data_IF_029799321704
#
_entry.id   IF_029799321704
#
_cell.length_a   1.000
_cell.length_b   1.000
_cell.length_c   1.000
_cell.angle_alpha   90.00
_cell.angle_beta   90.00
_cell.angle_gamma   90.00
#
_symmetry.space_group_name_H-M   'P 1'
#
loop_
_entity.id
_entity.type
_entity.pdbx_description
1 polymer ?
#
# COMPACT_ATOMS: atom_id res chain seq x y z
N UNK A 1 -0.72 -40.93 3.89
CA UNK A 1 -1.77 -39.37 3.83
C UNK A 1 -1.95 -38.99 2.49
N UNK A 2 -1.78 -38.84 1.32
CA UNK A 2 -2.22 -38.40 0.23
C UNK A 2 -2.85 -39.57 -0.67
N UNK A 3 -2.39 -40.53 -0.34
CA UNK A 3 -2.62 -42.29 -0.83
C UNK A 3 -4.14 -42.26 -0.31
N UNK A 4 -4.67 -41.64 0.68
CA UNK A 4 -6.20 -41.84 0.68
C UNK A 4 -6.78 -40.96 0.51
N UNK A 5 -6.87 -40.02 0.03
CA UNK A 5 -7.32 -39.22 -0.88
C UNK A 5 -8.06 -39.34 -1.76
N UNK A 6 -9.36 -39.55 -2.15
CA UNK A 6 -9.62 -40.12 -4.09
C UNK A 6 -9.27 -38.49 -4.75
N UNK A 7 -9.04 -38.77 -6.23
CA UNK A 7 -8.68 -37.68 -6.89
C UNK A 7 -9.97 -36.66 -7.22
N UNK A 8 -9.40 -35.18 -6.90
CA UNK A 8 -10.57 -34.52 -6.21
C UNK A 8 -10.81 -33.83 -5.45
N UNK A 9 -10.17 -34.36 -4.42
CA UNK A 9 -10.89 -34.66 -2.98
C UNK A 9 -10.01 -33.29 -2.38
N UNK A 10 -10.58 -32.87 -1.16
CA UNK A 10 -9.66 -32.27 -0.47
C UNK A 10 -8.94 -32.84 0.49
N UNK A 11 -7.37 -32.72 0.91
CA UNK A 11 -7.04 -32.89 2.22
C UNK A 11 -8.02 -32.53 3.54
N UNK A 12 -8.24 -33.47 4.43
CA UNK A 12 -9.26 -33.23 5.75
C UNK A 12 -8.72 -33.31 6.70
N UNK A 13 -8.36 -32.36 7.82
CA UNK A 13 -8.10 -32.97 9.57
C UNK A 13 -7.96 -34.43 9.67
N UNK A 14 -9.61 -35.07 9.03
CA UNK A 14 -9.44 -36.20 9.65
C UNK A 14 -8.64 -37.26 9.44
N UNK A 15 -8.27 -37.14 7.41
CA UNK A 15 -7.40 -37.82 7.56
C UNK A 15 -5.98 -37.72 8.16
N UNK A 16 -5.86 -36.35 8.44
CA UNK A 16 -4.56 -36.17 9.26
C UNK A 16 -4.54 -37.28 10.31
N UNK A 17 -5.69 -36.86 11.51
CA UNK A 17 -6.02 -37.64 12.57
C UNK A 17 -5.76 -39.52 12.57
N UNK A 18 -6.78 -39.99 10.93
CA UNK A 18 -6.75 -41.37 10.76
C UNK A 18 -5.25 -41.75 10.76
N UNK A 19 -4.46 -41.10 9.83
CA UNK A 19 -2.86 -41.39 9.56
C UNK A 19 -2.21 -41.80 11.34
N UNK A 20 -2.33 -40.24 12.08
CA UNK A 20 -1.81 -40.64 13.27
C UNK A 20 -2.14 -41.43 14.14
N UNK A 21 -2.93 -41.85 14.51
CA UNK A 21 -3.79 -42.89 15.22
C UNK A 21 -3.51 -44.12 14.55
N UNK A 22 -2.88 -44.07 13.35
CA UNK A 22 -2.53 -45.53 12.92
C UNK A 22 -1.42 -45.90 12.86
N UNK A 23 -0.46 -44.60 12.70
CA UNK A 23 1.39 -44.83 12.84
C UNK A 23 1.16 -44.80 14.06
N UNK A 24 0.67 -43.85 15.02
CA UNK A 24 1.02 -43.83 16.42
C UNK A 24 -0.23 -43.97 17.27
N UNK A 25 -0.65 -45.41 18.02
CA UNK A 25 -1.90 -45.82 18.51
C UNK A 25 -1.68 -45.34 19.85
N UNK A 26 -0.42 -44.76 20.28
CA UNK A 26 -0.04 -44.49 21.72
C UNK A 26 -0.30 -43.12 22.17
N UNK A 27 -0.31 -42.35 21.37
CA UNK A 27 -0.01 -40.68 20.78
C UNK A 27 -1.72 -40.10 21.02
N UNK A 28 -1.68 -38.95 22.16
CA UNK A 28 -2.44 -38.78 22.00
C UNK A 28 -3.05 -37.41 21.10
N UNK A 29 -4.08 -37.55 19.74
CA UNK A 29 -4.34 -36.32 18.90
C UNK A 29 -4.39 -35.18 19.62
N UNK A 30 -5.19 -35.13 21.06
CA UNK A 30 -5.55 -33.88 21.52
C UNK A 30 -4.09 -33.04 22.06
N UNK A 31 -3.43 -33.60 22.86
CA UNK A 31 -2.23 -32.93 22.70
C UNK A 31 -1.66 -32.48 22.13
N UNK A 32 -1.44 -33.32 20.94
CA UNK A 32 -0.52 -32.79 19.70
C UNK A 32 -1.15 -31.78 18.68
N UNK A 33 -2.72 -32.20 18.09
CA UNK A 33 -3.54 -31.07 17.63
C UNK A 33 -4.56 -30.10 17.98
N UNK A 34 -4.72 -30.22 19.27
CA UNK A 34 -5.70 -29.17 19.90
C UNK A 34 -5.10 -28.11 20.10
N UNK A 35 -5.79 -27.18 20.40
CA UNK A 35 -5.70 -25.76 20.43
C UNK A 35 -4.72 -25.12 21.50
N UNK A 36 -4.22 -25.66 22.41
CA UNK A 36 -3.65 -25.38 23.57
C UNK A 36 -2.34 -26.13 23.61
N UNK A 37 -2.51 -27.02 22.52
CA UNK A 37 -1.11 -27.75 22.40
C UNK A 37 0.37 -26.83 21.73
N UNK A 38 1.56 -27.12 22.73
CA UNK A 38 2.41 -26.95 22.31
C UNK A 38 3.19 -27.13 21.25
N UNK A 39 2.38 -27.76 20.29
CA UNK A 39 2.71 -28.15 18.63
C UNK A 39 1.93 -27.00 18.03
N UNK A 40 1.17 -26.22 18.51
CA UNK A 40 -0.18 -25.02 17.86
C UNK A 40 0.89 -23.60 17.41
N UNK A 41 1.96 -23.73 18.01
CA UNK A 41 2.90 -22.18 17.75
C UNK A 41 3.32 -22.13 16.26
N UNK A 42 3.83 -23.84 15.92
CA UNK A 42 4.00 -23.79 14.64
C UNK A 42 2.64 -23.69 13.26
N UNK A 43 1.59 -24.20 13.55
CA UNK A 43 0.69 -24.19 12.92
C UNK A 43 -0.03 -22.46 12.60
N UNK A 44 0.06 -21.96 13.78
CA UNK A 44 -0.30 -20.18 14.03
C UNK A 44 1.35 -19.50 13.51
N UNK A 45 2.46 -19.96 13.54
CA UNK A 45 3.61 -19.36 12.69
C UNK A 45 3.33 -19.43 11.35
N UNK A 46 3.06 -20.55 10.89
CA UNK A 46 3.27 -20.94 9.52
C UNK A 46 1.29 -20.12 9.11
N UNK A 47 0.59 -20.42 9.30
CA UNK A 47 -0.85 -19.72 9.07
C UNK A 47 -0.72 -17.94 8.87
N UNK A 48 0.46 -17.45 10.15
CA UNK A 48 0.73 -15.99 10.00
C UNK A 48 1.79 -15.81 9.06
N UNK A 49 2.87 -16.32 8.54
CA UNK A 49 3.46 -16.20 7.76
C UNK A 49 2.80 -16.64 5.88
N UNK A 50 2.11 -17.61 5.94
CA UNK A 50 1.41 -17.16 4.41
C UNK A 50 0.63 -16.32 4.31
N UNK A 51 -0.20 -15.60 5.85
CA UNK A 51 -1.46 -15.25 5.03
C UNK A 51 -0.59 -13.41 4.98
N UNK A 52 1.05 -13.37 5.45
CA UNK A 52 2.03 -12.27 5.18
C UNK A 52 2.41 -12.25 3.91
N UNK A 53 2.63 -13.52 3.42
CA UNK A 53 3.67 -13.54 1.83
C UNK A 53 2.01 -13.46 0.64
N UNK A 54 1.18 -13.23 1.20
CA UNK A 54 -0.01 -12.87 0.22
C UNK A 54 -0.46 -13.71 -1.30
N UNK A 55 0.23 -14.53 -1.21
CA UNK A 55 0.35 -15.36 -2.27
C UNK A 55 -0.92 -16.24 -2.81
N UNK A 56 -1.98 -16.04 -2.44
CA UNK A 56 -3.47 -15.74 -2.75
C UNK A 56 -3.56 -17.76 -2.33
N UNK A 57 -5.01 -17.99 -2.92
CA UNK A 57 -5.30 -19.28 -2.56
C UNK A 57 -4.65 -20.61 -2.78
N UNK A 58 -4.18 -21.30 -1.87
CA UNK A 58 -3.69 -22.61 -1.76
C UNK A 58 -4.22 -24.14 -2.81
N UNK A 59 -3.71 -24.78 -3.05
CA UNK A 59 -2.21 -25.15 -3.17
C UNK A 59 -1.47 -24.05 -3.90
N UNK A 60 -0.33 -23.55 -3.81
CA UNK A 60 0.73 -22.87 -4.38
C UNK A 60 2.31 -23.26 -4.05
N UNK A 61 2.99 -23.11 -5.15
CA UNK A 61 4.37 -23.23 -4.97
C UNK A 61 5.28 -22.43 -6.00
N UNK A 62 6.69 -22.43 -5.56
CA UNK A 62 6.80 -20.85 -5.59
C UNK A 62 8.74 -21.79 -6.70
N UNK A 63 9.03 -21.09 -7.68
CA UNK A 63 9.77 -20.91 -7.77
C UNK A 63 10.80 -20.27 -8.15
N UNK A 64 12.17 -20.10 -7.10
CA UNK A 64 12.91 -19.28 -6.81
C UNK A 64 12.18 -17.81 -6.35
N UNK A 65 11.18 -17.97 -5.60
CA UNK A 65 10.47 -16.83 -5.26
C UNK A 65 9.21 -16.44 -6.31
N UNK A 66 9.15 -16.72 -7.34
CA UNK A 66 8.25 -16.95 -8.52
C UNK A 66 6.99 -17.44 -8.29
N UNK A 67 5.65 -17.02 -7.85
CA UNK A 67 4.79 -18.34 -7.85
C UNK A 67 4.43 -18.64 -9.08
N UNK A 68 3.99 -20.01 -8.95
CA UNK A 68 3.28 -20.45 -10.25
C UNK A 68 1.56 -20.19 -9.99
N UNK A 69 1.23 -19.84 -12.27
CA UNK A 69 -0.14 -20.28 -12.08
C UNK A 69 -1.00 -21.22 -11.84
N UNK A 70 -2.17 -21.38 -11.78
CA UNK A 70 -3.34 -22.59 -11.82
C UNK A 70 -3.06 -23.48 -12.81
N UNK A 71 -2.72 -22.77 -14.14
CA UNK A 71 -2.74 -23.21 -15.36
C UNK A 71 -1.07 -23.83 -15.33
N UNK A 72 0.06 -23.26 -14.85
CA UNK A 72 0.98 -23.73 -14.86
C UNK A 72 1.67 -24.79 -14.04
N UNK A 73 0.66 -24.95 -12.83
CA UNK A 73 0.36 -26.34 -11.68
C UNK A 73 -0.05 -27.58 -12.44
N UNK A 74 -0.64 -27.67 -13.38
CA UNK A 74 -1.40 -28.83 -14.02
C UNK A 74 -0.16 -29.64 -14.65
N UNK A 75 -0.39 -31.15 -14.13
CA UNK A 75 0.65 -32.22 -13.90
C UNK A 75 1.15 -32.63 -15.51
N UNK A 76 0.56 -32.29 -15.95
CA UNK A 76 1.13 -32.79 -17.47
C UNK A 76 2.15 -31.97 -18.13
N UNK A 77 1.91 -30.15 -17.76
CA UNK A 77 2.68 -28.86 -18.20
C UNK A 77 3.42 -28.34 -17.15
N UNK A 78 3.42 -28.97 -15.67
CA UNK A 78 4.45 -28.42 -14.52
C UNK A 78 6.06 -28.81 -15.04
N UNK A 79 6.11 -30.27 -15.08
CA UNK A 79 7.55 -30.57 -16.18
C UNK A 79 8.05 -29.64 -16.88
N UNK A 80 7.52 -29.61 -18.41
CA UNK A 80 7.45 -28.35 -18.75
C UNK A 80 7.95 -27.02 -18.48
N UNK A 81 7.24 -26.46 -17.74
CA UNK A 81 7.28 -25.07 -17.27
C UNK A 81 8.48 -24.91 -15.87
N UNK A 82 8.78 -25.45 -16.00
CA UNK A 82 9.79 -25.96 -14.49
C UNK A 82 11.21 -26.32 -15.67
N UNK A 83 11.21 -27.10 -16.25
CA UNK A 83 12.50 -27.19 -17.30
C UNK A 83 12.76 -25.59 -17.59
N UNK A 84 11.82 -24.83 -18.40
CA UNK A 84 11.81 -23.54 -18.99
C UNK A 84 12.29 -22.64 -17.83
N UNK A 85 11.70 -22.44 -16.58
CA UNK A 85 11.99 -21.54 -15.50
C UNK A 85 13.71 -21.44 -15.11
N UNK A 86 14.15 -22.50 -15.30
CA UNK A 86 15.48 -23.44 -14.61
C UNK A 86 16.36 -22.65 -16.15
N UNK A 87 15.75 -22.90 -17.47
CA UNK A 87 16.80 -22.37 -18.52
C UNK A 87 16.84 -20.65 -18.51
N UNK A 88 15.95 -20.42 -18.14
CA UNK A 88 15.42 -18.70 -18.00
C UNK A 88 16.56 -18.27 -17.15
N UNK A 89 16.10 -18.87 -15.55
CA UNK A 89 16.84 -18.54 -14.52
C UNK A 89 18.50 -19.09 -14.33
N UNK A 90 19.17 -20.11 -15.37
CA UNK A 90 20.66 -20.02 -15.47
C UNK A 90 21.05 -19.04 -16.68
N UNK A 91 20.55 -18.14 -17.28
CA UNK A 91 20.98 -17.05 -17.84
C UNK A 91 21.30 -16.25 -16.72
N UNK A 92 20.71 -15.78 -15.79
CA UNK A 92 20.50 -14.60 -14.81
C UNK A 92 21.59 -15.02 -14.06
N UNK A 93 22.10 -16.39 -13.61
CA UNK A 93 23.21 -16.53 -12.64
C UNK A 93 24.75 -16.38 -13.57
N UNK A 94 24.36 -17.48 -14.74
CA UNK A 94 25.55 -17.25 -15.37
C UNK A 94 26.51 -15.56 -15.39
N UNK A 95 25.26 -15.05 -16.04
CA UNK A 95 26.15 -13.37 -15.76
C UNK A 95 26.28 -12.71 -14.75
N UNK A 96 25.56 -13.40 -13.75
CA UNK A 96 26.29 -13.03 -12.28
C UNK A 96 27.04 -13.20 -11.79
N UNK A 97 27.77 -14.74 -12.04
CA UNK A 97 29.08 -14.89 -12.00
C UNK A 97 30.29 -14.35 -12.85
N UNK A 98 29.82 -14.24 -14.10
CA UNK A 98 30.73 -13.55 -15.21
C UNK A 98 30.95 -12.11 -14.98
N UNK A 99 29.81 -11.56 -14.31
CA UNK A 99 30.30 -10.19 -13.40
C UNK A 99 31.15 -9.98 -12.46
N UNK A 100 31.20 -11.33 -11.74
CA UNK A 100 32.31 -11.46 -10.47
C UNK A 100 30.92 -10.76 -9.05
N UNK A 101 29.53 -10.70 -9.58
CA UNK A 101 28.48 -10.33 -8.62
C UNK A 101 28.55 -11.34 -7.70
N UNK A 102 28.28 -13.00 -8.48
CA UNK A 102 27.85 -14.24 -7.84
C UNK A 102 29.53 -15.32 -7.59
N UNK A 103 30.76 -15.38 -6.26
CA UNK A 103 31.52 -15.91 -6.57
C UNK A 103 31.44 -17.03 -5.06
N UNK A 104 32.34 -18.11 -5.25
CA UNK A 104 32.61 -18.98 -3.68
C UNK A 104 32.52 -18.35 -2.45
N UNK A 105 32.69 -17.48 -2.25
CA UNK A 105 32.13 -16.37 -0.91
C UNK A 105 30.58 -16.20 -0.51
N UNK A 106 29.97 -16.17 -1.61
CA UNK A 106 28.45 -15.78 -1.31
C UNK A 106 27.99 -17.30 -2.25
N UNK A 107 26.77 -16.53 -0.40
CA UNK A 107 25.61 -17.68 -0.90
C UNK A 107 24.66 -18.00 -1.87
N UNK A 108 24.60 -18.38 -2.95
CA UNK A 108 23.06 -17.88 -4.02
C UNK A 108 22.10 -17.80 -3.88
N UNK A 109 21.84 -18.37 -2.32
CA UNK A 109 20.51 -17.83 -1.92
C UNK A 109 19.95 -16.45 -1.42
N UNK A 110 21.19 -16.10 -0.82
CA UNK A 110 21.55 -14.88 -0.56
C UNK A 110 21.07 -13.62 -1.18
N UNK A 111 22.38 -14.01 -2.32
CA UNK A 111 22.01 -13.31 -3.75
C UNK A 111 20.88 -13.18 -4.11
N UNK A 112 19.87 -14.08 -4.31
CA UNK A 112 18.68 -14.00 -5.28
C UNK A 112 17.50 -13.24 -3.96
N UNK A 113 17.94 -13.18 -2.91
CA UNK A 113 17.10 -12.24 -1.75
C UNK A 113 17.42 -11.19 -1.99
N UNK A 114 18.75 -10.82 -1.88
CA UNK A 114 19.18 -9.02 -2.38
C UNK A 114 19.13 -8.64 -3.43
N UNK A 115 17.83 -9.04 -4.18
CA UNK A 115 17.53 -8.51 -5.77
C UNK A 115 16.67 -7.53 -5.40
N UNK A 116 16.51 -6.95 -6.30
CA UNK A 116 15.58 -5.62 -6.07
C UNK A 116 13.91 -5.87 -6.47
N UNK A 117 13.97 -6.75 -7.01
CA UNK A 117 12.91 -7.69 -7.30
C UNK A 117 12.17 -8.66 -6.24
N UNK A 118 12.67 -8.95 -5.26
CA UNK A 118 12.46 -9.86 -3.85
C UNK A 118 11.66 -8.65 -3.19
N UNK A 119 10.08 -9.56 -2.87
CA UNK A 119 9.43 -8.58 -1.99
C UNK A 119 9.04 -9.42 -1.15
N UNK A 120 8.72 -9.35 0.09
CA UNK A 120 8.06 -9.69 1.72
C UNK A 120 6.52 -10.09 1.45
N UNK A 121 5.88 -9.64 0.51
CA UNK A 121 4.33 -9.76 0.18
C UNK A 121 4.52 -9.15 -1.17
N UNK A 122 3.92 -10.37 -1.46
CA UNK A 122 2.90 -10.27 -3.35
C UNK A 122 1.35 -9.50 -2.72
N UNK A 123 1.35 -8.69 -4.12
CA UNK A 123 0.17 -8.00 -4.08
C UNK A 123 -0.68 -7.69 -5.32
N UNK A 124 -1.46 -8.23 -5.60
CA UNK A 124 -1.81 -8.33 -7.41
C UNK A 124 -2.59 -6.84 -7.81
N UNK A 125 -3.08 -5.98 -6.82
CA UNK A 125 -3.33 -4.47 -6.62
C UNK A 125 -1.93 -3.97 -7.41
N UNK A 126 -1.56 -4.12 -6.34
CA UNK A 126 -0.10 -3.25 -6.47
C UNK A 126 0.65 -3.71 -7.67
N UNK A 127 1.10 -5.38 -7.78
CA UNK A 127 1.66 -5.33 -9.01
C UNK A 127 0.88 -5.42 -11.05
N UNK A 128 -0.62 -5.29 -10.42
CA UNK A 128 -1.13 -5.34 -11.75
C UNK A 128 -0.72 -4.34 -12.50
N UNK A 129 -1.00 -4.43 -13.89
CA UNK A 129 -0.66 -4.16 -15.29
C UNK A 129 -1.52 -3.24 -15.50
N UNK A 130 -2.60 -2.97 -15.23
CA UNK A 130 -3.89 -2.25 -15.07
C UNK A 130 -3.06 -1.04 -14.01
N UNK A 131 -2.90 0.08 -15.12
CA UNK A 131 -2.58 1.47 -14.31
C UNK A 131 -3.33 2.60 -14.25
N UNK A 132 -4.33 3.16 -13.22
CA UNK A 132 -4.90 4.64 -13.27
C UNK A 132 -4.09 5.58 -12.50
N UNK A 133 -3.59 7.26 -13.53
CA UNK A 133 -2.99 7.83 -12.74
C UNK A 133 -4.09 8.76 -12.56
N UNK A 134 -3.91 9.80 -11.82
CA UNK A 134 -4.67 11.10 -11.35
C UNK A 134 -3.81 12.02 -12.60
N UNK A 135 -4.53 13.03 -13.08
CA UNK A 135 -3.54 13.94 -14.17
C UNK A 135 -3.75 15.35 -12.89
N UNK A 136 -2.36 15.58 -12.44
CA UNK A 136 -2.15 16.85 -11.97
C UNK A 136 -1.25 18.29 -12.81
N UNK A 137 -2.24 18.95 -13.34
CA UNK A 137 -2.29 20.09 -14.40
C UNK A 137 -2.32 21.13 -13.39
N UNK A 138 -0.99 22.55 -13.28
CA UNK A 138 -1.10 23.37 -12.26
C UNK A 138 -2.87 24.01 -12.59
N UNK A 139 -3.45 24.68 -12.31
CA UNK A 139 -4.60 25.95 -12.09
C UNK A 139 -3.78 27.14 -12.17
N UNK A 140 -4.44 28.10 -13.04
CA UNK A 140 -4.65 29.54 -12.78
C UNK A 140 -5.11 29.97 -11.44
N UNK A 141 -5.92 29.64 -10.87
CA UNK A 141 -6.86 29.89 -9.98
C UNK A 141 -6.94 29.76 -8.70
N UNK A 142 -6.43 30.72 -8.12
CA UNK A 142 -6.07 30.24 -6.54
C UNK A 142 -7.49 29.92 -5.77
N UNK A 143 -7.80 29.05 -5.32
CA UNK A 143 -8.73 28.03 -4.45
C UNK A 143 -8.79 27.69 -3.11
N UNK A 144 -9.80 28.10 -2.19
CA UNK A 144 -10.26 27.70 -0.89
C UNK A 144 -11.18 26.43 -1.11
N UNK A 145 -10.35 24.77 -0.68
CA UNK A 145 -10.92 23.76 -0.24
C UNK A 145 -12.33 24.03 0.60
N UNK A 146 -12.62 25.07 1.49
CA UNK A 146 -13.55 24.81 2.20
C UNK A 146 -14.70 25.59 1.37
N UNK A 147 -14.88 26.13 0.40
CA UNK A 147 -15.97 26.73 -0.50
C UNK A 147 -16.27 25.50 -1.66
N UNK A 148 -17.22 24.49 -1.24
CA UNK A 148 -17.38 23.42 -1.75
C UNK A 148 -18.46 23.98 -2.83
N UNK A 149 -19.39 25.15 -2.83
CA UNK A 149 -20.26 25.29 -3.80
C UNK A 149 -19.01 25.58 -5.19
N UNK A 150 -17.81 26.52 -5.15
CA UNK A 150 -17.08 26.72 -6.01
C UNK A 150 -16.48 25.44 -6.73
N UNK A 151 -15.66 24.56 -5.90
CA UNK A 151 -15.36 23.59 -6.16
C UNK A 151 -16.19 22.61 -7.22
N UNK A 152 -17.34 22.56 -6.45
CA UNK A 152 -18.55 21.66 -7.80
C UNK A 152 -18.65 21.76 -8.63
N UNK A 153 -18.25 23.32 -9.50
CA UNK A 153 -18.32 23.59 -11.12
C UNK A 153 -16.53 23.39 -11.78
N UNK A 154 -15.70 23.10 -11.09
CA UNK A 154 -14.66 22.47 -11.43
C UNK A 154 -14.73 21.33 -12.11
N UNK A 155 -14.08 21.07 -13.72
CA UNK A 155 -13.50 20.58 -14.22
C UNK A 155 -12.64 19.12 -12.97
N UNK A 156 -12.51 17.92 -13.92
CA UNK A 156 -11.54 16.74 -12.84
C UNK A 156 -10.24 16.84 -13.17
N UNK A 157 -9.72 17.69 -13.80
CA UNK A 157 -8.18 18.24 -13.54
C UNK A 157 -8.20 19.57 -12.55
N UNK A 158 -8.83 20.48 -12.22
CA UNK A 158 -8.91 21.78 -11.73
C UNK A 158 -8.97 21.30 -10.63
N UNK A 159 -9.95 19.98 -9.96
CA UNK A 159 -10.47 19.24 -8.84
C UNK A 159 -8.83 18.60 -8.27
N UNK A 160 -8.32 17.98 -9.16
CA UNK A 160 -7.35 17.40 -8.96
C UNK A 160 -5.95 18.68 -8.43
N UNK A 161 -6.29 18.95 -9.21
CA UNK A 161 -4.79 20.72 -8.86
C UNK A 161 -5.08 20.93 -7.42
N UNK A 162 -6.45 21.51 -7.08
CA UNK A 162 -6.95 22.27 -5.82
C UNK A 162 -6.83 21.24 -4.91
N UNK A 163 -7.47 19.37 -4.83
CA UNK A 163 -6.67 18.95 -4.08
C UNK A 163 -5.45 18.59 -3.34
N UNK A 164 -4.36 18.51 -4.40
CA UNK A 164 -2.87 18.07 -4.17
C UNK A 164 -2.69 19.60 -3.73
N UNK A 165 -3.20 20.95 -3.49
CA UNK A 165 -2.28 22.31 -3.49
C UNK A 165 -2.36 22.36 -2.23
N UNK A 166 -3.93 21.98 -1.29
CA UNK A 166 -4.16 22.33 -0.05
C UNK A 166 -3.57 21.13 0.41
N UNK A 167 -3.62 20.16 -0.05
CA UNK A 167 -3.63 18.54 1.00
C UNK A 167 -2.13 18.93 2.06
N UNK A 168 -2.69 18.44 3.50
CA UNK A 168 -1.50 18.34 3.77
C UNK A 168 -0.84 17.12 4.31
N UNK A 169 0.19 17.46 4.37
CA UNK A 169 0.79 15.67 4.38
C UNK A 169 1.69 15.49 5.82
N UNK A 170 1.41 14.31 6.37
CA UNK A 170 2.14 13.85 7.69
C UNK A 170 3.90 13.23 7.25
N UNK A 171 4.49 13.87 8.09
CA UNK A 171 6.11 14.04 7.69
C UNK A 171 6.73 13.49 8.63
N UNK A 172 7.69 12.92 8.64
CA UNK A 172 8.87 12.62 10.06
C UNK A 172 9.79 13.65 10.35
N UNK A 173 10.19 14.14 8.97
CA UNK A 173 10.93 15.52 8.69
C UNK A 173 11.09 16.10 7.64
N UNK A 174 11.36 17.49 7.69
CA UNK A 174 11.10 18.27 6.67
C UNK A 174 12.30 17.73 5.78
N UNK A 175 12.31 17.41 4.80
CA UNK A 175 13.18 16.54 4.34
C UNK A 175 12.27 16.04 2.04
N UNK A 176 13.23 16.25 1.41
CA UNK A 176 12.35 15.74 0.01
C UNK A 176 12.20 14.45 0.31
N UNK A 177 10.34 14.27 0.02
CA UNK A 177 10.28 12.76 0.59
C UNK A 177 10.01 12.26 -1.39
N UNK A 178 10.35 11.41 -1.84
CA UNK A 178 10.23 10.81 -2.85
C UNK A 178 8.82 9.98 -3.01
N UNK A 179 8.35 9.92 -2.15
CA UNK A 179 6.66 8.83 -2.66
C UNK A 179 6.00 9.72 -1.95
N UNK A 180 5.02 10.32 -2.31
CA UNK A 180 3.97 10.34 -1.83
C UNK A 180 2.64 9.53 -1.88
N UNK A 181 1.90 9.16 -0.40
CA UNK A 181 0.70 8.17 -0.05
C UNK A 181 -0.38 9.21 0.36
N UNK A 182 -1.63 9.68 -0.63
CA UNK A 182 -2.75 9.39 -0.16
C UNK A 182 -3.58 7.66 0.30
N UNK A 183 -4.33 8.05 1.54
CA UNK A 183 -5.30 6.83 1.80
C UNK A 183 -6.74 7.65 1.97
N UNK A 184 -7.58 7.37 1.19
CA UNK A 184 -9.04 7.63 0.93
C UNK A 184 -10.06 6.12 1.72
N UNK A 185 -10.40 6.52 2.69
CA UNK A 185 -11.48 5.79 3.19
C UNK A 185 -12.59 6.32 3.76
N UNK A 186 -13.51 6.04 4.69
CA UNK A 186 -14.39 6.41 5.64
C UNK A 186 -13.78 6.26 6.55
N UNK A 187 -13.08 7.17 7.44
CA UNK A 187 -12.58 6.52 8.91
C UNK A 187 -13.28 6.85 10.09
N UNK A 188 -14.59 6.85 9.71
CA UNK A 188 -15.35 6.97 11.10
C UNK A 188 -16.00 5.04 11.34
N UNK A 189 -15.73 4.88 9.93
CA UNK A 189 -15.86 3.53 9.76
C UNK A 189 -14.55 2.25 10.19
N UNK A 190 -14.61 1.29 10.60
CA UNK A 190 -13.74 0.01 11.13
C UNK A 190 -12.72 -0.39 10.13
N UNK A 191 -12.80 -0.41 8.74
CA UNK A 191 -12.48 -0.91 8.10
C UNK A 191 -11.16 0.27 7.27
N UNK A 192 -12.11 1.31 7.49
CA UNK A 192 -11.14 2.81 7.26
C UNK A 192 -10.53 3.24 8.29
N UNK A 193 -10.18 3.16 9.31
CA UNK A 193 -9.55 2.87 10.41
C UNK A 193 -8.32 2.10 10.49
N UNK A 194 -8.61 1.08 9.86
CA UNK A 194 -7.76 -0.29 10.13
C UNK A 194 -6.62 -0.18 9.01
N UNK A 195 -7.13 0.41 7.70
CA UNK A 195 -5.85 1.07 6.48
C UNK A 195 -5.42 2.31 6.77
N UNK A 196 -5.57 3.13 7.63
CA UNK A 196 -4.82 4.61 8.02
C UNK A 196 -4.02 4.15 9.41
N UNK A 197 -4.33 2.57 9.99
CA UNK A 197 -2.97 1.82 11.07
C UNK A 197 -2.43 1.72 10.45
N UNK A 198 -2.36 0.70 9.41
CA UNK A 198 -1.52 0.03 8.83
C UNK A 198 -0.35 1.21 7.88
N UNK A 199 -1.00 2.33 7.24
CA UNK A 199 -0.21 3.33 6.95
C UNK A 199 0.25 3.90 7.95
N UNK A 200 0.11 4.41 9.03
CA UNK A 200 1.04 4.98 10.07
C UNK A 200 1.75 4.04 10.67
N UNK A 201 1.38 2.92 10.41
CA UNK A 201 2.59 1.74 11.12
C UNK A 201 3.83 1.83 10.10
N UNK A 202 3.52 1.49 8.85
CA UNK A 202 4.89 1.48 7.97
C UNK A 202 5.64 2.93 7.51
N UNK A 203 4.53 4.17 7.50
CA UNK A 203 5.44 5.56 7.95
C UNK A 203 6.52 5.38 9.38
N UNK A 204 6.51 4.93 10.19
CA UNK A 204 7.58 4.76 11.48
C UNK A 204 8.67 3.73 10.77
N UNK A 205 8.74 3.29 9.45
CA UNK A 205 9.97 2.25 9.73
C UNK A 205 10.48 3.45 8.15
N UNK A 206 9.29 3.65 7.14
CA UNK A 206 9.42 4.42 6.13
C UNK A 206 10.45 5.51 6.14
N UNK A 207 11.72 6.09 4.81
CA UNK A 207 12.10 7.62 5.26
C UNK A 207 11.78 8.26 3.68
N UNK A 208 11.03 7.70 2.97
CA UNK A 208 11.22 8.22 1.80
C UNK A 208 9.51 8.60 0.89
N UNK A 209 8.78 8.28 2.01
CA UNK A 209 7.10 8.38 1.84
C UNK A 209 6.54 9.38 2.83
N UNK A 210 5.59 10.65 2.45
CA UNK A 210 4.78 11.46 3.09
C UNK A 210 3.30 11.06 2.92
N UNK A 211 2.81 11.26 3.52
CA UNK A 211 1.29 10.72 3.54
C UNK A 211 0.08 11.79 3.55
N UNK A 212 -0.84 11.47 3.05
CA UNK A 212 -2.17 12.57 2.96
C UNK A 212 -3.36 11.48 3.05
N UNK A 213 -4.44 12.26 3.57
CA UNK A 213 -5.41 11.47 4.00
C UNK A 213 -7.18 12.52 3.13
N UNK A 214 -7.51 11.71 2.72
CA UNK A 214 -9.07 11.92 2.27
C UNK A 214 -10.04 10.98 2.90
N UNK A 215 -11.28 12.09 2.88
CA UNK A 215 -12.51 11.08 3.57
C UNK A 215 -13.46 11.05 2.10
N UNK A 216 -13.58 9.81 2.60
CA UNK A 216 -15.05 9.16 1.23
C UNK A 216 -15.99 8.33 2.38
N UNK A 217 -16.86 8.97 2.99
CA UNK A 217 -17.30 9.17 3.84
C UNK A 217 -18.71 8.02 3.40
N UNK A 218 -19.25 7.02 3.77
CA UNK A 218 -20.27 6.09 3.40
C UNK A 218 -21.74 6.57 3.61
N UNK A 219 -21.57 7.35 4.21
CA UNK A 219 -22.94 7.99 5.15
C UNK A 219 -23.23 9.37 4.79
N UNK A 220 -24.55 9.81 4.98
CA UNK A 220 -25.02 11.33 4.55
C UNK A 220 -23.88 12.28 5.18
N UNK A 221 -23.04 12.96 5.48
CA UNK A 221 -22.21 13.79 6.14
C UNK A 221 -22.79 14.73 6.58
N UNK A 222 -22.73 14.34 8.39
CA UNK A 222 -23.62 15.03 8.91
C UNK A 222 -22.33 15.27 10.24
N UNK A 223 -22.66 16.19 11.49
CA UNK A 223 -21.50 15.96 12.60
C UNK A 223 -21.73 14.74 13.31
N UNK A 224 -22.34 14.17 13.44
CA UNK A 224 -23.00 12.74 14.40
C UNK A 224 -21.72 11.66 13.99
N UNK A 225 -21.66 11.56 12.16
CA UNK A 225 -21.02 10.91 11.69
C UNK A 225 -19.98 10.87 11.34
N UNK A 226 -19.40 11.95 11.25
CA UNK A 226 -17.81 12.28 10.61
C UNK A 226 -17.14 12.65 12.21
N UNK A 227 -16.91 12.24 13.19
CA UNK A 227 -16.48 12.48 14.18
C UNK A 227 -15.13 12.39 14.11
N UNK A 228 -14.59 11.62 13.56
CA UNK A 228 -13.28 11.00 13.49
C UNK A 228 -12.34 11.69 12.19
N UNK A 229 -13.47 11.64 11.15
CA UNK A 229 -12.85 12.59 10.19
C UNK A 229 -12.75 13.64 9.80
N UNK A 230 -13.37 14.62 10.91
CA UNK A 230 -13.35 16.39 11.45
C UNK A 230 -11.76 15.86 12.28
N UNK A 231 -12.10 14.80 13.06
CA UNK A 231 -10.72 15.02 14.15
C UNK A 231 -9.19 14.99 13.15
N UNK A 232 -9.43 14.22 12.73
CA UNK A 232 -8.02 14.19 11.38
C UNK A 232 -7.71 15.30 10.85
N UNK A 233 -9.12 15.88 10.39
CA UNK A 233 -8.63 16.96 9.57
C UNK A 233 -8.24 18.24 10.51
N UNK A 234 -8.35 19.00 11.89
CA UNK A 234 -8.15 19.43 12.72
C UNK A 234 -6.84 18.94 13.30
N UNK A 235 -6.57 17.69 13.57
CA UNK A 235 -4.96 17.53 13.84
C UNK A 235 -4.38 18.04 12.73
N UNK A 236 -4.64 17.77 11.75
CA UNK A 236 -3.48 18.43 10.57
C UNK A 236 -3.50 19.65 10.49
N UNK A 237 -4.81 20.77 10.83
CA UNK A 237 -4.81 22.38 10.78
C UNK A 237 -3.88 22.50 11.92
N UNK A 238 -4.11 21.87 13.48
CA UNK A 238 -3.22 22.72 14.49
C UNK A 238 -2.05 21.51 15.23
N UNK A 239 -1.67 20.45 14.87
CA UNK A 239 -0.76 20.09 15.71
C UNK A 239 0.74 19.60 14.62
N UNK A 240 1.87 19.63 15.08
CA UNK A 240 3.01 19.36 14.62
C UNK A 240 2.69 17.93 14.10
N UNK A 241 3.91 17.57 13.28
CA UNK A 241 4.30 16.34 12.61
C UNK A 241 4.24 15.45 13.73
N UNK A 242 5.29 15.34 15.05
CA UNK A 242 4.93 14.63 15.76
C UNK A 242 3.85 14.03 16.83
N UNK A 243 3.17 15.23 16.97
CA UNK A 243 2.21 15.10 18.10
C UNK A 243 0.41 14.48 17.26
N UNK A 244 0.88 15.33 15.53
CA UNK A 244 -0.37 14.45 14.49
C UNK A 244 -0.36 13.09 14.33
N UNK A 245 1.05 12.38 14.56
CA UNK A 245 0.97 11.17 14.24
C UNK A 245 0.60 9.85 15.26
N UNK A 246 0.86 10.37 16.68
CA UNK A 246 0.30 10.11 17.91
C UNK A 246 -0.87 10.21 17.95
N UNK A 247 -1.54 11.35 17.65
CA UNK A 247 -2.83 11.02 18.09
C UNK A 247 -4.02 10.49 16.94
N UNK A 248 -3.43 10.63 15.32
CA UNK A 248 -4.03 10.21 14.37
C UNK A 248 -3.70 8.63 14.81
N UNK A 249 -3.26 8.00 15.13
CA UNK A 249 -2.65 6.85 15.84
C UNK A 249 -3.52 6.32 17.09
N UNK A 250 -4.03 6.81 18.31
CA UNK A 250 -5.10 7.00 19.01
C UNK A 250 -6.61 6.97 18.35
N UNK A 251 -6.47 8.03 17.59
CA UNK A 251 -7.90 7.80 16.91
C UNK A 251 -8.63 7.00 15.88
N UNK A 252 -7.56 5.56 15.56
CA UNK A 252 -7.68 4.60 14.44
C UNK A 252 -7.77 3.09 15.66
N UNK A 253 -7.94 3.73 16.96
CA UNK A 253 -8.28 2.70 17.98
C UNK A 253 -9.62 2.42 18.15
N UNK A 254 -10.22 1.17 18.05
CA UNK A 254 -11.63 0.41 18.00
C UNK A 254 -11.90 1.38 19.95
N UNK A 255 -11.04 0.93 20.48
CA UNK A 255 -11.61 1.86 21.98
C UNK A 255 -12.63 2.83 21.41
N UNK A 256 -11.25 3.91 21.29
CA UNK A 256 -11.58 5.67 20.66
C UNK A 256 -13.33 5.59 19.96
N UNK A 257 -12.64 5.16 19.35
CA UNK A 257 -14.72 5.06 18.25
C UNK A 257 -15.40 4.89 19.02
N UNK A 258 -15.25 3.51 20.12
CA UNK A 258 -16.60 3.53 20.67
C UNK A 258 -17.01 4.46 21.85
N UNK A 259 -16.24 4.89 22.31
CA UNK A 259 -16.13 6.06 23.16
C UNK A 259 -16.98 7.41 22.89
N UNK A 260 -16.32 7.49 21.38
CA UNK A 260 -16.59 8.62 20.79
C UNK A 260 -18.34 8.51 20.56
N UNK A 261 -18.24 7.62 19.99
CA UNK A 261 -19.38 6.81 19.60
C UNK A 261 -21.19 7.25 20.61
N UNK A 262 -20.49 6.56 21.89
CA UNK A 262 -20.72 6.95 23.11
C UNK A 262 -21.14 8.50 23.68
N UNK A 263 -20.52 9.09 22.89
CA UNK A 263 -20.98 10.24 23.22
C UNK A 263 -19.37 11.18 23.76
N UNK A 264 -18.63 11.09 24.15
CA UNK A 264 -17.26 11.18 24.97
C UNK A 264 -16.70 12.48 23.92
N UNK A 265 -16.09 13.47 23.99
CA UNK A 265 -15.60 14.73 23.46
C UNK A 265 -14.54 14.27 23.00
N UNK A 266 -14.39 14.36 21.50
CA UNK A 266 -13.08 14.23 21.43
C UNK A 266 -11.72 14.63 21.76
N UNK A 267 -11.44 15.45 22.58
CA UNK A 267 -10.63 16.49 23.36
C UNK A 267 -10.36 15.74 24.67
N UNK A 268 -11.29 14.34 24.92
CA UNK A 268 -10.40 13.88 26.24
C UNK A 268 -9.52 12.76 25.63
N UNK A 269 -9.12 12.92 24.44
CA UNK A 269 -8.41 11.40 23.23
C UNK A 269 -6.72 12.35 23.07
N UNK A 270 -7.01 13.67 23.58
CA UNK A 270 -5.92 14.69 22.72
C UNK A 270 -4.93 14.39 23.95
N UNK A 271 -3.60 14.02 23.17
CA UNK A 271 -1.92 13.67 24.42
C UNK A 271 -1.26 14.56 24.99
N UNK A 272 -0.77 14.53 25.73
CA UNK A 272 0.26 15.71 26.48
C UNK A 272 1.28 15.99 25.48
N UNK A 273 1.14 17.71 25.38
CA UNK A 273 2.26 18.83 24.42
C UNK A 273 1.29 18.68 22.96
N UNK A 274 0.21 18.41 23.39
CA UNK A 274 -0.78 18.96 22.23
C UNK A 274 -1.73 20.38 22.43
N UNK A 275 -1.72 21.74 22.12
CA UNK A 275 -2.44 22.84 21.81
C UNK A 275 -4.08 22.24 22.13
N UNK A 276 -4.97 21.59 23.24
CA UNK A 276 -6.11 21.65 23.00
C UNK A 276 -6.84 22.73 22.74
N UNK A 277 -6.85 24.18 23.00
CA UNK A 277 -7.49 24.80 22.82
C UNK A 277 -7.89 25.21 21.90
N UNK A 278 -6.79 25.38 21.00
CA UNK A 278 -6.62 25.59 19.53
C UNK A 278 -7.12 24.40 18.66
N UNK A 279 -7.33 23.34 19.11
CA UNK A 279 -8.11 22.08 18.62
C UNK A 279 -8.98 22.29 18.82
N UNK A 280 -9.64 22.29 19.97
CA UNK A 280 -11.03 22.28 20.58
C UNK A 280 -11.89 23.77 19.43
N UNK A 281 -10.97 24.92 19.25
CA UNK A 281 -11.95 25.80 18.60
C UNK A 281 -12.20 25.72 17.23
N UNK A 282 -10.84 24.69 16.93
CA UNK A 282 -11.02 24.22 15.02
C UNK A 282 -11.80 23.72 14.90
N UNK A 283 -11.89 22.44 15.67
CA UNK A 283 -12.63 21.02 15.67
C UNK A 283 -13.85 22.01 15.96
N UNK A 284 -14.62 22.63 16.32
CA UNK A 284 -16.12 23.20 16.67
C UNK A 284 -16.41 24.24 15.14
N UNK A 285 -15.48 24.71 14.70
CA UNK A 285 -15.34 25.63 13.75
C UNK A 285 -14.80 25.59 12.24
N UNK A 286 -14.52 24.02 12.38
CA UNK A 286 -14.20 23.14 10.79
C UNK A 286 -16.27 23.07 10.58
N UNK A 287 -16.02 23.81 9.66
CA UNK A 287 -17.46 23.08 8.74
C UNK A 287 -17.13 21.51 7.84
N UNK A 288 -18.32 21.26 7.36
CA UNK A 288 -18.27 19.99 7.11
C UNK A 288 -18.18 19.72 5.35
N UNK A 289 -17.76 20.80 4.74
CA UNK A 289 -17.33 21.53 3.57
C UNK A 289 -16.30 20.77 2.85
N UNK A 290 -15.23 20.55 3.38
CA UNK A 290 -14.03 19.96 3.29
C UNK A 290 -14.44 18.67 3.01
N UNK A 291 -15.15 17.70 4.30
CA UNK A 291 -15.18 16.70 3.88
C UNK A 291 -16.22 16.14 2.49
N UNK A 292 -17.22 17.38 2.01
CA UNK A 292 -18.26 16.95 0.96
C UNK A 292 -16.88 17.62 0.00
N UNK A 293 -16.34 18.36 -0.35
CA UNK A 293 -14.97 18.84 -1.37
C UNK A 293 -14.50 17.24 -1.44
N UNK A 294 -13.63 16.44 -0.30
CA UNK A 294 -12.78 15.15 -0.01
C UNK A 294 -13.91 14.23 -1.06
N UNK A 295 -15.38 14.26 -0.61
CA UNK A 295 -15.55 12.56 -1.29
C UNK A 295 -16.18 13.30 -2.70
N UNK A 296 -16.63 14.85 -3.12
CA UNK A 296 -16.91 14.93 -4.65
C UNK A 296 -15.78 14.33 -5.44
N UNK A 297 -14.11 14.93 -4.95
CA UNK A 297 -13.05 14.71 -5.27
C UNK A 297 -13.41 12.87 -5.52
N UNK A 298 -13.40 11.98 -4.77
CA UNK A 298 -13.24 10.68 -4.86
C UNK A 298 -14.38 10.05 -6.02
N UNK A 299 -15.54 10.72 -6.19
CA UNK A 299 -16.67 10.37 -6.89
C UNK A 299 -16.01 11.03 -8.11
N UNK A 300 -16.07 11.98 -8.30
CA UNK A 300 -15.69 12.81 -10.35
C UNK A 300 -13.94 12.13 -10.82
N UNK A 301 -13.40 12.54 -9.80
CA UNK A 301 -12.32 12.18 -10.01
C UNK A 301 -11.50 10.31 -9.70
N UNK A 302 -11.20 10.03 -8.66
CA UNK A 302 -11.24 8.71 -8.31
C UNK A 302 -12.00 7.88 -9.43
N UNK A 303 -13.59 8.39 -9.46
CA UNK A 303 -14.06 7.17 -9.65
C UNK A 303 -14.43 6.39 -8.60
N UNK A 304 -15.06 6.50 -7.38
CA UNK A 304 -14.97 5.69 -6.02
C UNK A 304 -16.52 6.00 -5.66
N UNK A 305 -17.24 4.97 -5.06
CA UNK A 305 -18.42 5.43 -4.80
C UNK A 305 -18.09 5.26 -3.54
N UNK A 306 -19.22 6.25 -2.38
CA UNK A 306 -19.26 6.37 -1.15
C UNK A 306 -18.53 5.17 -0.51
N UNK A 307 -17.47 5.46 0.74
CA UNK A 307 -17.49 4.64 1.11
C UNK A 307 -16.44 3.52 0.50
N UNK A 308 -16.15 3.53 -0.26
CA UNK A 308 -14.96 2.86 -0.97
C UNK A 308 -13.16 3.04 -0.68
N UNK A 309 -12.91 2.41 0.24
CA UNK A 309 -11.63 2.58 0.21
C UNK A 309 -10.70 2.59 -0.91
N UNK A 310 -9.37 3.66 -1.39
CA UNK A 310 -8.42 3.56 -2.15
C UNK A 310 -7.13 4.04 -1.16
N UNK A 311 -5.74 3.67 -2.35
CA UNK A 311 -4.47 4.17 -1.76
C UNK A 311 -3.93 5.11 -3.33
N UNK A 312 -3.68 5.78 -3.23
CA UNK A 312 -3.06 6.44 -4.45
C UNK A 312 -1.36 6.35 -4.14
N UNK A 313 -1.00 6.58 -4.91
CA UNK A 313 0.45 6.37 -5.05
C UNK A 313 1.40 7.31 -5.78
N UNK A 314 2.05 8.45 -5.81
CA UNK A 314 2.14 9.26 -6.97
C UNK A 314 1.44 9.64 -7.99
N UNK A 315 0.24 9.74 -7.79
CA UNK A 315 -1.09 9.98 -8.51
C UNK A 315 -1.27 8.40 -9.26
N UNK A 316 -0.59 7.44 -9.36
CA UNK A 316 -1.18 6.24 -8.87
C UNK A 316 -2.75 5.76 -8.09
N UNK A 317 -3.73 5.51 -8.95
CA UNK A 317 -4.65 5.01 -7.98
C UNK A 317 -4.86 3.17 -8.15
N UNK A 318 -4.90 2.76 -6.71
CA UNK A 318 -5.11 1.67 -6.44
C UNK A 318 -6.51 1.66 -5.68
N UNK A 319 -7.36 0.92 -6.16
CA UNK A 319 -8.52 0.79 -5.60
C UNK A 319 -9.62 0.38 -6.72
N UNK A 320 -11.04 0.57 -6.19
CA UNK A 320 -11.66 0.55 -5.08
C UNK A 320 -11.07 -1.22 -4.49
N UNK A 321 -10.91 -1.01 -3.04
CA UNK A 321 -10.19 -1.72 -2.13
C UNK A 321 -11.14 -2.48 -1.05
N UNK A 322 -11.05 -4.19 -0.98
CA UNK A 322 -11.47 -4.68 0.11
C UNK A 322 -11.11 -4.57 1.67
N UNK A 323 -12.18 -4.86 2.34
CA UNK A 323 -11.88 -4.86 3.87
C UNK A 323 -10.41 -5.90 4.38
N UNK A 324 -9.64 -5.79 4.64
CA UNK A 324 -8.59 -6.27 4.30
C UNK A 324 -8.04 -6.48 3.56
N UNK A 325 -7.92 -6.16 2.48
CA UNK A 325 -6.55 -6.43 1.35
C UNK A 325 -5.08 -5.88 1.08
N UNK A 326 -5.16 -4.97 2.61
CA UNK A 326 -3.95 -4.15 2.26
C UNK A 326 -3.80 -3.41 3.62
N UNK A 327 -2.52 -4.14 4.13
CA UNK A 327 -1.39 -4.10 4.98
C UNK A 327 -0.79 -3.15 4.84
N UNK A 328 0.41 -3.75 6.22
CA UNK A 328 1.35 -2.68 6.76
C UNK A 328 2.61 -3.13 5.52
N UNK A 329 2.90 -4.25 5.50
CA UNK A 329 3.80 -4.79 4.16
C UNK A 329 3.17 -4.29 2.83
N UNK A 330 1.93 -4.32 2.52
CA UNK A 330 1.55 -3.78 1.01
C UNK A 330 2.00 -2.08 0.93
N UNK A 331 2.17 -1.30 2.07
CA UNK A 331 2.48 0.15 1.72
C UNK A 331 3.92 -0.03 2.01
N UNK A 332 4.69 -0.74 2.28
CA UNK A 332 6.06 -1.09 2.27
C UNK A 332 6.57 -1.74 0.52
N UNK A 333 5.75 -2.68 -0.27
CA UNK A 333 5.66 -2.56 -1.70
C UNK A 333 5.47 -1.76 -2.56
N UNK A 334 4.51 -0.95 -2.22
CA UNK A 334 3.92 0.22 -2.93
C UNK A 334 5.03 1.17 -2.83
N UNK A 335 6.02 1.68 -1.68
CA UNK A 335 7.03 2.39 -1.21
C UNK A 335 8.33 1.88 -2.35
N UNK A 336 8.34 0.71 -2.08
CA UNK A 336 9.63 0.50 -3.11
C UNK A 336 9.75 0.34 -4.42
N UNK A 337 8.31 -0.43 -4.89
CA UNK A 337 8.31 -0.22 -6.41
C UNK A 337 8.16 1.61 -7.19
N UNK A 338 7.52 1.96 -6.18
CA UNK A 338 7.09 3.33 -7.11
C UNK A 338 8.66 4.34 -6.49
N UNK A 339 9.62 3.86 -5.53
CA UNK A 339 10.94 4.30 -5.34
C UNK A 339 11.83 4.47 -6.10
N UNK A 340 11.98 2.71 -6.42
CA UNK A 340 12.86 2.17 -7.87
C UNK A 340 12.74 2.08 -9.31
N UNK A 341 11.23 2.66 -9.30
CA UNK A 341 10.65 2.81 -10.56
C UNK A 341 10.99 4.17 -11.33
N UNK A 342 11.09 4.96 -10.60
CA UNK A 342 10.97 6.39 -11.16
C UNK A 342 11.07 7.51 -10.24
N UNK A 343 10.67 7.00 -8.92
CA UNK A 343 10.73 8.45 -7.59
C UNK A 343 12.42 8.72 -7.28
N UNK A 344 12.98 7.86 -7.16
CA UNK A 344 14.58 7.98 -7.36
C UNK A 344 15.29 8.44 -7.82
N UNK A 345 15.10 8.73 -9.25
CA UNK A 345 15.71 9.60 -10.41
C UNK A 345 15.43 10.77 -10.51
N UNK A 346 13.54 11.00 -10.27
CA UNK A 346 13.30 12.31 -10.02
C UNK A 346 13.48 13.05 -9.08
N UNK A 347 14.08 12.62 -7.86
CA UNK A 347 14.40 13.01 -6.47
C UNK A 347 15.55 13.67 -6.69
N UNK A 348 16.47 12.72 -7.45
CA UNK A 348 17.99 13.28 -7.59
C UNK A 348 17.99 14.29 -8.45
N UNK A 349 17.32 14.42 -9.60
CA UNK A 349 17.07 15.74 -10.50
C UNK A 349 16.38 17.23 -9.80
N UNK A 350 15.55 17.12 -8.77
CA UNK A 350 14.57 17.92 -8.00
C UNK A 350 15.48 18.43 -7.47
N UNK A 351 16.55 17.53 -6.63
CA UNK A 351 17.18 18.11 -5.36
C UNK A 351 18.45 19.19 -6.07
N UNK A 352 18.91 19.02 -7.66
CA UNK A 352 19.86 19.59 -8.34
C UNK A 352 19.74 20.93 -9.00
N UNK A 353 18.18 20.88 -8.49
CA UNK A 353 17.37 22.23 -8.98
C UNK A 353 17.38 23.39 -7.82
N UNK A 354 17.88 22.83 -6.80
CA UNK A 354 17.49 23.12 -5.50
C UNK A 354 16.13 23.70 -5.20
N UNK A 355 15.00 23.04 -5.29
CA UNK A 355 13.90 23.75 -5.13
C UNK A 355 13.86 23.09 -3.51
N UNK A 356 12.59 24.23 -2.93
CA UNK A 356 12.35 23.62 -1.48
C UNK A 356 12.16 21.71 -0.98
N UNK A 357 12.38 21.47 0.08
CA UNK A 357 11.65 20.33 0.83
C UNK A 357 9.81 19.81 0.26
N UNK A 358 9.21 20.41 0.65
CA UNK A 358 7.99 20.87 -0.08
C UNK A 358 7.30 20.82 -1.09
N UNK A 359 7.61 21.89 -1.87
CA UNK A 359 7.23 21.91 -3.12
C UNK A 359 7.99 21.19 -3.97
N UNK A 360 8.96 20.63 -3.53
CA UNK A 360 10.06 19.48 -4.41
C UNK A 360 9.29 18.30 -4.28
N UNK A 361 8.53 18.01 -3.40
CA UNK A 361 7.87 16.64 -3.00
C UNK A 361 6.45 16.53 -3.85
N UNK A 362 6.23 17.88 -3.89
CA UNK A 362 4.88 17.97 -5.09
C UNK A 362 5.15 17.84 -6.41
N UNK A 363 6.70 18.52 -6.45
CA UNK A 363 7.04 18.55 -7.94
C UNK A 363 6.97 16.87 -8.43
N UNK A 364 7.92 16.08 -7.34
CA UNK A 364 8.22 14.90 -7.82
C UNK A 364 6.79 14.32 -8.15
N UNK A 365 6.21 14.58 -7.06
CA UNK A 365 4.39 13.62 -7.36
C UNK A 365 3.71 14.04 -8.59
N UNK A 366 3.96 15.21 -9.15
CA UNK A 366 2.97 15.72 -10.19
C UNK A 366 3.97 14.98 -11.61
N UNK A 367 5.47 15.40 -11.72
CA UNK A 367 6.28 14.40 -12.88
C UNK A 367 5.94 12.68 -12.98
N UNK A 368 5.96 12.36 -11.76
CA UNK A 368 5.90 10.97 -11.64
C UNK A 368 4.71 10.22 -12.12
N UNK A 369 3.43 11.21 -11.81
CA UNK A 369 2.52 10.62 -12.41
C UNK A 369 2.39 10.79 -13.77
N UNK A 370 2.83 12.19 -14.74
CA UNK A 370 2.76 12.43 -15.46
C UNK A 370 3.64 11.30 -16.20
N UNK A 371 5.03 11.18 -16.12
CA UNK A 371 5.52 9.77 -16.59
C UNK A 371 5.24 8.67 -16.72
N UNK A 372 4.56 8.19 -15.69
CA UNK A 372 3.66 6.78 -15.61
C UNK A 372 2.68 6.92 -16.56
N UNK A 373 1.88 7.70 -16.48
CA UNK A 373 0.51 7.53 -17.65
C UNK A 373 1.33 7.59 -18.60
N UNK A 374 1.75 8.11 -19.25
CA UNK A 374 2.45 8.15 -20.73
C UNK A 374 2.51 6.44 -21.43
N UNK A 375 2.07 5.72 -22.33
CA UNK A 375 2.18 4.45 -22.58
C UNK A 375 3.73 5.02 -22.63
N UNK A 376 4.18 3.42 -22.56
CA UNK A 376 5.68 3.12 -22.69
C UNK A 376 5.89 2.65 -23.89
N UNK A 377 6.49 4.01 -24.75
CA UNK A 377 6.54 3.67 -26.07
C UNK A 377 8.04 3.14 -26.64
N UNK A 378 8.16 1.96 -25.52
CA UNK A 378 9.49 1.20 -26.26
C UNK A 378 9.82 1.22 -27.60
N UNK A 379 9.19 1.09 -29.01
CA UNK A 379 9.63 1.03 -29.76
C UNK A 379 11.49 1.05 -29.92
N UNK A 380 11.74 -0.13 -30.01
CA UNK A 380 13.13 -0.11 -30.28
C UNK A 380 13.45 0.64 -31.23
N UNK A 381 14.27 1.84 -31.31
CA UNK A 381 14.73 2.47 -32.40
C UNK A 381 15.93 1.78 -33.07
N UNK A 382 15.74 1.14 -33.81
CA UNK A 382 16.79 0.88 -34.67
C UNK A 382 18.02 1.88 -34.53
N UNK A 383 19.27 1.99 -34.01
CA UNK A 383 19.80 3.24 -34.47
C UNK A 383 20.92 2.36 -35.35
N UNK A 384 20.23 3.57 -36.88
CA UNK A 384 21.36 3.01 -37.80
C UNK A 384 22.76 4.16 -37.43
N UNK A 385 23.60 3.06 -37.23
CA UNK A 385 25.33 3.46 -36.51
C UNK A 385 24.98 3.67 -38.43
N UNK A 386 25.99 4.98 -38.23
CA UNK A 386 26.77 5.59 -39.40
C UNK A 386 28.16 4.63 -39.89
N UNK A 387 27.89 4.10 -40.99
CA UNK A 387 29.05 3.00 -41.36
C UNK A 387 30.46 4.25 -41.24
N UNK A 388 31.06 4.08 -40.56
CA UNK A 388 32.53 4.58 -41.31
C UNK A 388 33.29 4.19 -42.57
N UNK A 389 32.96 5.13 -43.15
CA UNK A 389 33.68 5.06 -44.92
C UNK A 389 35.44 5.13 -44.67
N UNK A 390 35.86 3.85 -44.04
CA UNK A 390 37.48 3.97 -44.10
C UNK A 390 37.47 4.21 -46.10
N UNK A 391 38.73 5.62 -46.17
CA UNK A 391 39.01 5.85 -47.65
C UNK A 391 40.54 5.62 -47.38
#
# INVERSE_FOLDING_TARGET
MYYEVEDGKVLSVNHVKNVLGREFPHADVQSILGVHSEYDEGRKAGATFYKKTGLGPLPQALFNGVPFTREEMDGAELETVILQRIIDATGFFQRAVFMGLLNDHVNAIDFLMEQHNVVSRVNPTILGAERKYIHFRSTSVPFDVQDFSTFSFLDSQDKSAVIADDMKYLTKKDVLYAVTIWIIADFDKPAGRKLLSNALKHLKTSRHTRLGILNNPSSKIQEDNTAIARGILTAFLTQNSSNLRGFLSKLTKEETAKSLAAGTKIIKFLMPGMDGDAFEKKYNTLGLDVIKTHQMFCQEVLKLLPGQMAVVSNGRILGPLDENEFYAEDFQLLEKITYTTSAEKIKTLVKEMGINAKSGSDLIMKIDALLSSLPKTEMRQDVKLLKEQHR
#
